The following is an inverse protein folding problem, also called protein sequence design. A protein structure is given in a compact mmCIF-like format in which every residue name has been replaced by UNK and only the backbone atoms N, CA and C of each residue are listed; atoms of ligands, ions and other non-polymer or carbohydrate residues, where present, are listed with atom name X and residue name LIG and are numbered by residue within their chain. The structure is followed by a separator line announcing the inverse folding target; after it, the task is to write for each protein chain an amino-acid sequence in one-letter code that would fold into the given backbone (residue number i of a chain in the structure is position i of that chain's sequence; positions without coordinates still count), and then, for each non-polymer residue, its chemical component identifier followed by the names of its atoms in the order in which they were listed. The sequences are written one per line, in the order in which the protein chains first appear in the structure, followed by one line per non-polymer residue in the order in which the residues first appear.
data_IF_939807702279
#
_entry.id   IF_939807702279
#
_cell.length_a   1.000
_cell.length_b   1.000
_cell.length_c   1.000
_cell.angle_alpha   90.00
_cell.angle_beta   90.00
_cell.angle_gamma   90.00
#
_symmetry.space_group_name_H-M   'P 1'
#
loop_
_entity.id
_entity.type
_entity.pdbx_description
1 polymer ?
#
# COMPACT_ATOMS: atom_id res chain seq x y z
N UNK A 1 -31.98 -15.26 12.56
CA UNK A 1 -31.26 -13.90 11.91
C UNK A 1 -30.34 -13.07 13.18
N UNK A 2 -28.45 -12.79 13.29
CA UNK A 2 -28.15 -12.95 14.22
C UNK A 2 -28.24 -11.27 14.07
N UNK A 3 -28.73 -10.57 15.07
CA UNK A 3 -28.59 -9.31 15.17
C UNK A 3 -27.27 -8.83 15.36
N UNK A 4 -26.25 -8.06 14.18
CA UNK A 4 -25.32 -7.88 14.75
C UNK A 4 -25.51 -6.58 15.24
N UNK A 5 -24.73 -6.42 16.70
CA UNK A 5 -24.70 -5.86 17.91
C UNK A 5 -23.85 -4.70 17.49
N UNK A 6 -24.10 -3.73 16.50
CA UNK A 6 -23.08 -2.43 16.28
C UNK A 6 -22.26 -1.79 17.26
N UNK A 7 -22.76 -2.15 18.40
CA UNK A 7 -21.86 -1.24 19.59
C UNK A 7 -21.14 -2.46 20.06
N UNK A 8 -20.88 -4.00 19.68
CA UNK A 8 -20.21 -4.89 20.33
C UNK A 8 -18.91 -4.13 19.65
N UNK A 9 -17.66 -4.42 20.72
CA UNK A 9 -16.39 -4.02 20.08
C UNK A 9 -15.70 -5.37 19.60
N UNK A 10 -16.25 -6.41 19.31
CA UNK A 10 -15.42 -7.70 19.04
C UNK A 10 -15.39 -7.84 17.44
N UNK A 11 -15.98 -7.24 16.59
CA UNK A 11 -15.61 -7.11 15.34
C UNK A 11 -14.36 -6.00 14.71
N UNK A 12 -14.14 -5.24 16.05
CA UNK A 12 -13.45 -3.73 15.38
C UNK A 12 -12.12 -4.01 16.23
N UNK A 13 -11.88 -5.13 17.18
CA UNK A 13 -10.62 -5.24 18.22
C UNK A 13 -9.68 -5.23 16.96
N UNK A 14 -9.64 -5.90 16.15
CA UNK A 14 -8.31 -6.33 15.25
C UNK A 14 -8.05 -4.98 14.29
N UNK A 15 -8.44 -3.82 14.59
CA UNK A 15 -8.56 -2.54 13.98
C UNK A 15 -7.96 -1.46 14.72
N UNK A 16 -7.66 -2.17 16.25
CA UNK A 16 -6.93 -1.29 17.32
C UNK A 16 -5.05 -1.51 17.64
N UNK A 17 -5.14 -2.29 17.21
CA UNK A 17 -3.84 -2.83 16.81
C UNK A 17 -3.16 -2.44 15.57
N UNK A 18 -3.99 -1.79 14.62
CA UNK A 18 -3.28 -1.01 13.24
C UNK A 18 -2.72 0.42 14.09
N UNK A 19 -1.44 0.83 13.41
CA UNK A 19 -0.62 1.89 13.10
C UNK A 19 -1.63 2.63 12.45
N UNK A 20 -1.70 4.43 12.46
CA UNK A 20 -2.54 5.23 11.45
C UNK A 20 -2.06 5.10 10.01
N UNK A 21 -0.89 4.47 9.50
CA UNK A 21 -1.24 4.04 7.92
C UNK A 21 -1.60 2.58 7.57
N UNK A 22 -1.69 1.89 8.60
CA UNK A 22 -2.80 0.66 8.31
C UNK A 22 -4.15 1.02 8.45
N UNK A 23 -4.65 1.59 9.51
CA UNK A 23 -5.99 2.47 9.27
C UNK A 23 -6.03 3.14 7.76
N UNK A 24 -5.44 3.70 7.37
CA UNK A 24 -6.09 4.51 6.21
C UNK A 24 -5.83 4.08 5.17
N UNK A 25 -4.88 2.13 5.17
CA UNK A 25 -5.07 1.29 4.06
C UNK A 25 -6.04 0.53 4.10
N UNK A 26 -7.36 0.37 5.09
CA UNK A 26 -8.11 -0.19 5.33
C UNK A 26 -9.12 0.35 5.03
N UNK A 27 -9.47 1.46 4.97
CA UNK A 27 -10.31 2.45 4.15
C UNK A 27 -10.22 2.96 2.57
N UNK A 28 -8.43 3.16 1.91
CA UNK A 28 -8.66 2.62 0.47
C UNK A 28 -9.12 1.18 -0.49
N UNK A 29 -8.59 0.00 0.90
CA UNK A 29 -8.77 -0.66 0.58
C UNK A 29 -10.36 -1.50 0.40
N UNK A 30 -10.84 -0.63 0.89
CA UNK A 30 -12.69 -0.82 0.16
C UNK A 30 -13.06 -0.09 -0.55
N UNK A 31 -13.03 0.82 -1.32
CA UNK A 31 -12.99 1.89 -1.77
C UNK A 31 -12.70 1.20 -3.51
N UNK A 32 -14.18 1.27 -4.03
CA UNK A 32 -14.16 0.38 -5.41
C UNK A 32 -13.43 1.30 -6.36
N UNK A 33 -13.52 2.37 -5.77
CA UNK A 33 -12.63 3.43 -7.60
C UNK A 33 -11.34 3.20 -7.41
N UNK A 34 -10.68 3.29 -5.95
CA UNK A 34 -9.17 2.90 -5.87
C UNK A 34 -9.04 1.66 -6.19
N UNK A 35 -9.57 0.38 -6.21
CA UNK A 35 -9.14 -0.90 -6.91
C UNK A 35 -9.12 -0.76 -8.27
N UNK A 36 -10.51 -0.42 -8.66
CA UNK A 36 -10.41 -0.68 -10.44
C UNK A 36 -9.20 0.23 -10.63
N UNK A 37 -8.64 1.60 -10.45
CA UNK A 37 -7.45 2.14 -10.99
C UNK A 37 -5.98 1.80 -10.22
N UNK A 38 -6.45 1.41 -9.15
CA UNK A 38 -4.37 0.39 -8.77
C UNK A 38 -4.75 -0.84 -9.89
N UNK A 39 -5.64 -1.78 -10.07
CA UNK A 39 -5.46 -2.91 -11.28
C UNK A 39 -5.45 -2.54 -12.61
N UNK A 40 -5.68 -1.29 -12.95
CA UNK A 40 -5.49 -0.67 -14.03
C UNK A 40 -4.06 -0.55 -14.35
N UNK A 41 -3.27 0.35 -12.72
CA UNK A 41 -1.93 0.52 -13.44
C UNK A 41 -1.01 -0.07 -13.11
N UNK A 42 -1.32 -1.69 -12.17
CA UNK A 42 -1.02 -3.08 -11.84
C UNK A 42 -0.76 -3.08 -13.34
N UNK A 43 -1.78 -3.30 -14.31
CA UNK A 43 -1.97 -3.90 -15.40
C UNK A 43 -1.28 -3.04 -16.91
N UNK A 44 -1.03 -1.46 -16.58
CA UNK A 44 0.03 -0.77 -17.16
C UNK A 44 1.13 -1.24 -16.91
N UNK A 45 2.12 -1.24 -15.55
CA UNK A 45 3.27 -1.63 -15.80
C UNK A 45 3.71 -2.76 -15.80
N UNK A 46 2.65 -3.96 -15.88
CA UNK A 46 3.04 -5.40 -16.37
C UNK A 46 2.97 -4.85 -18.06
N UNK A 47 2.44 -4.44 -18.66
CA UNK A 47 2.64 -4.14 -19.90
C UNK A 47 3.77 -3.25 -20.01
N UNK A 48 4.38 -2.39 -19.59
CA UNK A 48 5.07 -1.53 -19.41
C UNK A 48 5.27 -0.35 -20.07
N UNK A 49 3.77 0.24 -20.01
CA UNK A 49 3.39 1.45 -20.30
C UNK A 49 3.04 1.99 -19.21
N UNK A 50 3.31 2.19 -17.95
CA UNK A 50 3.18 2.94 -16.88
C UNK A 50 4.05 3.86 -17.34
N UNK A 51 3.40 5.35 -17.00
CA UNK A 51 4.82 6.51 -16.65
C UNK A 51 4.71 6.74 -15.56
N UNK A 52 5.79 7.51 -14.99
CA UNK A 52 6.07 7.81 -13.93
C UNK A 52 5.13 8.92 -13.20
N UNK A 53 4.53 9.89 -14.28
CA UNK A 53 3.28 11.15 -14.34
C UNK A 53 1.93 10.11 -13.60
N UNK A 54 1.10 9.14 -14.17
CA UNK A 54 0.74 7.94 -13.90
C UNK A 54 0.72 7.79 -12.78
N UNK A 55 1.65 6.97 -11.73
CA UNK A 55 2.32 6.73 -10.50
C UNK A 55 1.84 8.21 -9.65
N UNK A 56 2.54 9.16 -9.90
CA UNK A 56 2.60 10.64 -9.21
C UNK A 56 0.73 10.98 -9.09
N UNK A 57 0.37 10.90 -10.56
CA UNK A 57 -1.04 11.53 -10.45
C UNK A 57 -2.38 11.05 -9.51
N UNK A 58 -1.78 9.27 -9.12
CA UNK A 58 -2.40 8.39 -8.36
C UNK A 58 -2.27 8.59 -6.98
N UNK A 59 -0.81 8.47 -6.99
CA UNK A 59 -0.22 9.56 -5.82
C UNK A 59 -0.90 10.43 -5.01
N UNK A 60 -1.02 11.35 -6.12
CA UNK A 60 -1.54 12.58 -5.28
C UNK A 60 -2.97 12.74 -5.48
N UNK A 61 -3.81 11.91 -5.50
CA UNK A 61 -5.38 11.81 -5.75
C UNK A 61 -5.42 11.03 -4.73
N UNK A 62 -4.91 9.78 -4.40
CA UNK A 62 -5.15 8.75 -3.27
C UNK A 62 -4.27 8.87 -1.88
N UNK A 63 -2.84 9.64 -1.91
CA UNK A 63 -2.68 10.11 -0.75
C UNK A 63 -1.77 8.70 -0.47
N UNK A 64 -1.60 7.74 -1.67
CA UNK A 64 -0.54 6.58 -1.88
C UNK A 64 0.70 6.54 -2.59
N UNK A 65 1.99 6.00 -2.08
CA UNK A 65 2.78 6.19 -2.68
C UNK A 65 4.01 4.88 -2.65
N UNK A 66 3.70 3.93 -3.94
CA UNK A 66 4.15 2.63 -3.80
C UNK A 66 5.78 2.80 -3.82
N UNK A 67 6.84 2.48 -3.21
CA UNK A 67 8.04 2.42 -3.49
C UNK A 67 8.34 1.65 -4.63
N UNK A 68 8.81 2.22 -5.61
CA UNK A 68 9.15 1.89 -6.53
C UNK A 68 10.62 1.14 -5.96
N UNK A 69 10.74 -0.40 -6.14
CA UNK A 69 12.24 -0.98 -5.52
C UNK A 69 12.95 -0.74 -6.57
N UNK A 70 13.99 -0.10 -6.69
CA UNK A 70 14.68 0.34 -7.65
C UNK A 70 15.65 -0.82 -7.47
N UNK A 71 16.05 -1.79 -7.98
CA UNK A 71 17.32 -2.35 -8.29
C UNK A 71 18.32 -1.37 -8.25
N UNK A 72 19.63 -1.58 -7.70
CA UNK A 72 20.71 -1.56 -7.77
C UNK A 72 21.62 -0.22 -8.56
N UNK A 73 21.60 1.08 -7.62
CA UNK A 73 22.81 1.41 -7.42
C UNK A 73 22.77 2.96 -6.27
N UNK A 74 21.67 3.71 -6.66
CA UNK A 74 21.42 4.59 -6.19
C UNK A 74 20.99 5.06 -4.45
N UNK A 75 22.24 5.22 -3.73
CA UNK A 75 22.60 5.14 -2.37
C UNK A 75 21.37 6.26 -1.90
N UNK A 76 20.25 6.34 -1.53
CA UNK A 76 19.75 7.49 -0.96
C UNK A 76 18.86 7.37 0.76
N UNK A 77 19.27 6.42 1.37
CA UNK A 77 18.61 7.60 2.94
C UNK A 77 17.15 6.95 2.86
N UNK A 78 16.95 5.89 3.45
CA UNK A 78 15.57 6.23 4.64
C UNK A 78 16.38 7.09 5.80
N UNK A 79 15.69 7.66 6.76
CA UNK A 79 13.99 7.35 7.55
C UNK A 79 12.69 8.08 7.26
N UNK A 80 11.95 7.54 7.32
CA UNK A 80 10.20 7.67 8.40
C UNK A 80 10.10 6.76 9.63
N UNK A 81 10.71 7.29 10.57
CA UNK A 81 11.30 6.79 11.54
C UNK A 81 10.05 7.48 12.69
N UNK A 82 8.48 6.93 12.96
CA UNK A 82 8.78 6.76 14.58
C UNK A 82 8.01 5.11 14.10
N UNK A 83 8.55 4.37 14.99
CA UNK A 83 8.03 3.04 15.67
C UNK A 83 8.41 1.78 14.42
N UNK A 84 8.96 1.14 14.81
CA UNK A 84 9.11 -0.20 14.22
C UNK A 84 9.71 -0.60 13.30
N UNK A 85 11.19 -1.36 13.42
CA UNK A 85 11.97 -2.05 12.66
C UNK A 85 11.22 -3.14 11.47
N UNK A 86 11.23 -2.25 10.10
CA UNK A 86 11.30 -3.34 8.59
C UNK A 86 12.27 -3.22 8.14
N UNK A 87 13.28 -4.08 8.15
CA UNK A 87 14.24 -4.46 7.23
C UNK A 87 13.92 -4.53 5.90
N UNK A 88 14.31 -3.47 5.24
CA UNK A 88 13.60 -3.80 3.85
C UNK A 88 14.77 -5.15 3.59
N UNK A 89 14.01 -6.56 3.01
CA UNK A 89 14.62 -7.44 2.74
C UNK A 89 14.30 -7.62 0.84
N UNK A 90 15.42 -7.32 0.06
CA UNK A 90 15.09 -7.45 -0.96
C UNK A 90 15.55 -8.85 -1.51
N UNK A 91 14.11 -9.71 -1.27
CA UNK A 91 14.26 -11.18 -1.60
C UNK A 91 14.64 -11.62 -3.19
N UNK A 92 16.21 -11.38 -3.92
CA UNK A 92 16.35 -11.60 -5.39
C UNK A 92 16.03 -13.45 -5.37
N UNK A 93 15.28 -13.63 -5.90
CA UNK A 93 14.58 -14.89 -6.93
C UNK A 93 15.43 -14.87 -8.04
N UNK A 94 16.95 -14.93 -8.35
CA UNK A 94 17.61 -14.43 -9.52
C UNK A 94 17.58 -16.20 -9.91
N UNK A 95 16.37 -16.53 -11.12
CA UNK A 95 16.88 -17.72 -12.18
C UNK A 95 17.94 -17.26 -12.72
N UNK A 96 18.82 -18.08 -12.51
CA UNK A 96 20.14 -18.22 -13.24
C UNK A 96 19.48 -19.21 -14.51
#
# INVERSE_FOLDING_TARGET
MASEDWRSPAPYEELRDLDAPGFAWEYLRRNAQFNKERISLEEADRQGALKTSDADDFARRWGVRFRRCASQDDAWHCPLDRAGASHCHCRNDGTD
#
